data_IF_839999498834
#
_entry.id   IF_839999498834
#
_cell.length_a   1.000
_cell.length_b   1.000
_cell.length_c   1.000
_cell.angle_alpha   90.00
_cell.angle_beta   90.00
_cell.angle_gamma   90.00
#
_symmetry.space_group_name_H-M   'P 1'
#
loop_
_entity.id
_entity.type
_entity.pdbx_description
1 polymer ?
#
# COMPACT_ATOMS: atom_id res chain seq x y z
N UNK A 1 12.61 4.98 -10.26
CA UNK A 1 11.52 3.78 -10.88
C UNK A 1 11.31 4.11 -12.72
N UNK A 2 11.94 4.08 -13.83
CA UNK A 2 11.46 5.26 -14.91
C UNK A 2 10.24 5.58 -14.65
N UNK A 3 9.32 4.66 -14.61
CA UNK A 3 7.68 5.93 -15.17
C UNK A 3 7.89 7.00 -13.45
N UNK A 4 8.24 6.83 -12.36
CA UNK A 4 7.77 7.73 -11.34
C UNK A 4 9.36 8.65 -11.51
N UNK A 5 10.19 8.54 -12.20
CA UNK A 5 11.18 9.50 -12.29
C UNK A 5 10.73 10.44 -13.12
N UNK A 6 9.90 10.35 -14.52
CA UNK A 6 9.20 10.54 -15.48
C UNK A 6 8.27 11.56 -15.29
N UNK A 7 7.12 11.03 -14.17
CA UNK A 7 6.08 11.35 -13.71
C UNK A 7 6.67 13.06 -13.09
N UNK A 8 7.89 12.77 -12.21
CA UNK A 8 8.52 14.49 -11.72
C UNK A 8 9.02 15.22 -12.21
N UNK A 9 9.61 14.76 -13.28
CA UNK A 9 10.56 14.97 -14.30
C UNK A 9 9.43 16.16 -15.15
N UNK A 10 8.66 15.74 -15.61
CA UNK A 10 7.56 16.30 -16.53
C UNK A 10 6.21 16.33 -16.56
N UNK A 11 5.71 15.58 -15.39
CA UNK A 11 4.33 15.46 -14.76
C UNK A 11 3.54 14.16 -15.69
N UNK A 12 2.53 13.54 -15.15
CA UNK A 12 1.55 12.61 -15.12
C UNK A 12 1.43 12.25 -16.42
N UNK A 13 0.90 13.55 -17.05
CA UNK A 13 -0.33 13.50 -17.86
C UNK A 13 0.81 13.64 -19.32
N UNK A 14 1.68 14.53 -19.39
CA UNK A 14 2.90 14.78 -20.57
C UNK A 14 3.56 13.41 -20.70
N UNK A 15 3.98 12.33 -19.67
CA UNK A 15 4.49 11.16 -19.56
C UNK A 15 3.81 10.10 -20.33
N UNK A 16 4.38 9.75 -21.54
CA UNK A 16 3.96 8.15 -22.36
C UNK A 16 4.50 6.97 -21.94
N UNK A 17 3.85 6.51 -22.32
CA UNK A 17 3.86 4.75 -22.00
C UNK A 17 5.79 4.71 -22.92
N UNK A 18 5.87 5.22 -24.43
CA UNK A 18 6.64 5.22 -24.97
C UNK A 18 7.77 5.88 -24.37
N UNK A 19 7.53 6.93 -23.58
CA UNK A 19 9.35 7.07 -22.96
C UNK A 19 9.00 6.75 -21.48
N UNK A 20 8.24 6.15 -20.84
CA UNK A 20 8.59 5.00 -19.35
C UNK A 20 8.98 3.72 -20.35
N UNK A 21 8.95 3.50 -21.38
CA UNK A 21 9.56 2.09 -21.84
C UNK A 21 10.98 2.04 -22.14
N UNK A 22 11.33 3.18 -22.86
CA UNK A 22 12.52 3.37 -23.36
C UNK A 22 13.33 4.09 -22.01
N UNK A 23 12.82 4.09 -21.06
CA UNK A 23 13.85 4.51 -19.93
C UNK A 23 13.86 3.68 -18.92
N UNK A 24 12.83 2.69 -19.33
CA UNK A 24 13.20 1.32 -18.55
C UNK A 24 13.65 0.17 -19.32
N UNK A 25 14.13 0.46 -20.39
CA UNK A 25 15.03 -0.49 -21.31
C UNK A 25 14.56 -1.69 -21.92
N UNK A 26 13.22 -1.46 -21.85
CA UNK A 26 12.02 -2.59 -22.53
C UNK A 26 11.43 -1.80 -23.83
N UNK A 27 10.64 -3.23 -24.48
CA UNK A 27 9.92 -2.32 -25.41
C UNK A 27 8.40 -2.27 -24.94
N UNK A 28 7.74 -1.26 -25.76
CA UNK A 28 6.40 -0.91 -25.84
C UNK A 28 5.38 -2.24 -25.70
N UNK A 29 5.95 -3.69 -26.52
CA UNK A 29 5.33 -5.03 -26.54
C UNK A 29 5.19 -5.27 -24.67
N UNK A 30 6.48 -5.32 -24.48
CA UNK A 30 7.15 -6.16 -23.07
C UNK A 30 6.35 -5.26 -22.08
N UNK A 31 5.71 -3.49 -22.20
CA UNK A 31 4.98 -3.12 -21.03
C UNK A 31 3.94 -3.25 -20.83
N UNK A 32 3.14 -3.44 -22.28
CA UNK A 32 1.45 -3.68 -22.35
C UNK A 32 1.09 -5.11 -22.30
N UNK A 33 2.85 -5.85 -22.25
CA UNK A 33 1.99 -7.20 -21.45
C UNK A 33 1.76 -7.17 -20.08
N UNK A 34 2.60 -6.44 -19.36
CA UNK A 34 2.44 -6.34 -17.69
C UNK A 34 1.43 -5.48 -17.10
N UNK A 35 1.52 -4.47 -18.14
CA UNK A 35 0.61 -3.14 -17.97
C UNK A 35 -0.12 -2.39 -18.82
N UNK A 36 -1.41 -2.65 -19.20
CA UNK A 36 -2.11 -2.20 -20.08
C UNK A 36 -2.75 -0.59 -20.19
N UNK A 37 -2.20 -0.55 -19.28
CA UNK A 37 -2.21 1.29 -19.17
C UNK A 37 -0.83 1.73 -18.16
N UNK A 38 -0.32 3.23 -18.54
CA UNK A 38 0.32 3.39 -17.07
C UNK A 38 -0.04 3.75 -15.72
N UNK A 39 -1.50 3.57 -15.53
CA UNK A 39 -1.91 4.29 -14.24
C UNK A 39 -1.52 2.82 -13.14
N UNK A 40 -1.64 1.61 -13.88
CA UNK A 40 -1.40 0.39 -13.75
C UNK A 40 -0.05 0.15 -13.00
N UNK A 41 1.13 0.91 -13.28
CA UNK A 41 2.55 1.21 -12.73
C UNK A 41 2.04 1.20 -10.47
N UNK A 42 0.63 2.06 -10.54
CA UNK A 42 0.73 3.02 -9.09
C UNK A 42 -0.31 1.33 -8.49
N UNK A 43 -0.78 0.44 -8.77
CA UNK A 43 -1.13 -0.36 -8.46
C UNK A 43 -0.27 -2.43 -8.57
N UNK A 44 1.06 -1.90 -9.24
CA UNK A 44 2.30 -2.93 -9.24
C UNK A 44 2.70 -3.56 -7.98
N UNK A 45 2.29 -4.44 -7.55
CA UNK A 45 2.86 -5.53 -6.51
C UNK A 45 1.32 -4.84 -5.55
N UNK A 46 0.01 -4.57 -6.38
CA UNK A 46 -0.68 -4.70 -5.12
C UNK A 46 -1.10 -5.74 -4.62
N UNK A 47 -1.41 -7.06 -5.30
CA UNK A 47 -1.99 -8.56 -5.29
C UNK A 47 -0.96 -8.98 -4.28
N UNK A 48 0.68 -8.58 -4.48
CA UNK A 48 1.37 -9.60 -3.42
C UNK A 48 1.18 -9.01 -2.30
N UNK A 49 0.99 -7.44 -2.18
CA UNK A 49 0.18 -7.13 -0.65
C UNK A 49 -0.63 -7.55 -0.17
N UNK A 50 -1.61 -7.53 -0.97
CA UNK A 50 -3.45 -8.24 0.01
C UNK A 50 -2.90 -9.25 0.02
N UNK A 51 -2.00 -10.24 -0.89
CA UNK A 51 -1.79 -11.46 -0.51
C UNK A 51 -1.38 -11.63 0.86
N UNK A 52 0.14 -11.01 0.93
CA UNK A 52 0.75 -10.94 2.36
C UNK A 52 -0.33 -10.43 3.30
N UNK A 53 -0.85 -9.21 3.43
CA UNK A 53 -1.43 -8.93 4.43
C UNK A 53 -2.63 -10.00 5.01
N UNK A 54 -3.32 -10.79 4.09
CA UNK A 54 -4.24 -11.72 4.35
C UNK A 54 -3.38 -12.65 5.22
N UNK A 55 -2.59 -13.44 4.39
CA UNK A 55 -1.32 -14.50 4.94
C UNK A 55 -1.28 -13.85 6.69
N UNK A 56 -0.36 -12.75 6.87
CA UNK A 56 -0.43 -12.50 7.96
C UNK A 56 -1.58 -12.62 9.27
N UNK A 57 -2.27 -11.98 8.36
CA UNK A 57 -3.73 -11.78 9.40
C UNK A 57 -4.27 -13.71 9.80
N UNK A 58 -4.11 -14.08 8.83
CA UNK A 58 -4.96 -15.98 8.84
C UNK A 58 -3.67 -16.43 10.09
N UNK A 59 -2.24 -16.44 9.97
CA UNK A 59 -1.32 -16.65 10.83
C UNK A 59 -1.21 -16.25 11.67
N UNK A 60 -1.63 -15.49 11.84
CA UNK A 60 -1.78 -14.54 13.54
C UNK A 60 -2.82 -16.10 14.41
N UNK A 61 -1.94 -15.48 15.78
CA UNK A 61 -2.30 -16.31 17.08
C UNK A 61 -3.72 -16.39 17.13
N UNK A 62 -4.01 -17.66 17.16
CA UNK A 62 -5.66 -17.52 17.81
C UNK A 62 -6.52 -16.67 19.03
N UNK A 63 -5.85 -16.47 19.96
CA UNK A 63 -6.17 -15.60 21.08
C UNK A 63 -6.05 -14.25 20.52
N UNK A 64 -5.18 -13.89 19.09
CA UNK A 64 -5.29 -12.23 18.69
C UNK A 64 -6.57 -11.84 18.65
N UNK A 65 -6.16 -10.62 18.92
CA UNK A 65 -7.94 -9.53 18.67
C UNK A 65 -7.29 -9.14 17.21
N UNK A 66 -8.67 -8.48 16.45
CA UNK A 66 -8.89 -8.34 14.98
C UNK A 66 -7.52 -7.21 14.63
N UNK A 67 -7.37 -6.34 15.56
CA UNK A 67 -6.24 -5.31 15.40
C UNK A 67 -5.07 -5.75 15.12
N UNK A 68 -4.44 -6.78 16.52
CA UNK A 68 -3.28 -8.10 16.31
C UNK A 68 -3.27 -8.52 15.21
N UNK A 69 -4.10 -9.22 14.24
CA UNK A 69 -4.39 -10.21 13.83
C UNK A 69 -3.79 -8.80 12.42
N UNK A 70 -4.82 -7.60 12.08
CA UNK A 70 -3.91 -6.76 11.21
C UNK A 70 -2.57 -6.38 11.32
N UNK A 71 -2.22 -6.15 12.42
CA UNK A 71 -0.99 -6.02 12.75
C UNK A 71 0.32 -6.96 12.10
N UNK A 72 -0.42 -8.33 12.46
CA UNK A 72 0.25 -9.44 12.06
C UNK A 72 0.58 -9.40 10.19
N UNK A 73 -0.59 -8.93 9.99
CA UNK A 73 -0.44 -8.67 8.71
C UNK A 73 0.46 -7.74 7.92
N UNK A 74 0.60 -6.41 8.22
CA UNK A 74 0.98 -5.50 8.28
C UNK A 74 2.45 -5.43 8.45
N UNK A 75 2.74 -6.44 9.61
CA UNK A 75 4.17 -6.64 9.44
C UNK A 75 4.53 -8.15 8.45
N UNK A 76 3.85 -8.81 8.28
CA UNK A 76 4.45 -10.00 7.04
C UNK A 76 4.95 -9.06 5.97
N UNK A 77 3.38 -8.31 5.64
CA UNK A 77 3.50 -6.92 4.48
C UNK A 77 4.65 -6.08 4.25
N UNK A 78 5.06 -5.41 5.35
CA UNK A 78 6.07 -4.79 4.84
C UNK A 78 7.43 -5.32 4.87
N UNK A 79 7.75 -6.76 4.72
CA UNK A 79 8.62 -7.36 4.42
C UNK A 79 8.55 -7.33 2.75
N UNK A 80 7.43 -7.12 1.98
CA UNK A 80 7.60 -6.39 0.55
C UNK A 80 7.88 -4.89 0.61
N UNK A 81 8.11 -4.25 1.34
CA UNK A 81 8.62 -2.89 1.45
C UNK A 81 10.20 -2.66 1.58
N UNK A 82 10.66 -3.03 0.62
CA UNK A 82 12.48 -2.44 0.60
C UNK A 82 12.92 -1.57 0.61
N UNK A 83 14.03 -0.65 0.39
CA UNK A 83 14.68 0.50 0.43
C UNK A 83 14.10 1.50 -0.82
N UNK A 84 13.94 0.60 -2.26
CA UNK A 84 13.78 1.24 -3.29
C UNK A 84 12.37 1.81 -3.04
N UNK A 85 11.71 1.50 -2.16
CA UNK A 85 10.04 2.04 -1.93
C UNK A 85 10.17 3.55 -1.24
N UNK A 86 11.51 3.54 -0.47
CA UNK A 86 11.74 4.30 0.36
C UNK A 86 12.09 5.93 -0.57
N UNK A 87 12.79 5.56 -1.47
CA UNK A 87 13.32 6.70 -2.47
C UNK A 87 12.22 6.91 -3.99
N UNK A 88 11.65 6.32 -4.24
CA UNK A 88 10.07 6.17 -4.50
C UNK A 88 8.85 6.55 -3.75
N UNK A 89 8.79 7.13 -2.62
CA UNK A 89 7.48 7.53 -1.83
C UNK A 89 7.41 8.80 -1.70
N UNK A 90 8.25 10.10 -1.78
CA UNK A 90 8.00 11.07 -2.10
C UNK A 90 7.53 11.65 -3.21
N UNK A 91 7.82 10.71 -4.55
CA UNK A 91 7.82 10.86 -6.03
C UNK A 91 6.47 10.90 -6.09
N UNK A 92 5.75 9.40 -5.68
CA UNK A 92 4.79 8.88 -5.52
C UNK A 92 3.48 9.74 -5.23
N UNK A 93 3.76 10.68 -3.94
CA UNK A 93 2.98 10.87 -3.91
C UNK A 93 2.73 12.23 -4.46
N UNK A 94 3.73 12.90 -4.95
CA UNK A 94 3.31 13.79 -5.40
C UNK A 94 3.03 13.65 -6.66
N UNK A 95 2.99 12.67 -7.52
CA UNK A 95 2.75 12.10 -8.74
C UNK A 95 0.84 12.22 -8.65
N UNK A 96 0.45 11.54 -7.09
CA UNK A 96 -0.79 11.19 -6.88
C UNK A 96 -1.76 12.01 -6.97
N UNK A 97 -0.59 13.54 -6.26
CA UNK A 97 -1.06 14.53 -5.63
C UNK A 97 -1.32 15.45 -7.26
N UNK A 98 -0.99 15.14 -7.97
CA UNK A 98 -0.72 15.67 -9.22
C UNK A 98 -1.92 15.48 -10.39
N UNK A 99 -2.71 14.28 -10.07
CA UNK A 99 -3.44 13.48 -11.16
C UNK A 99 -5.08 13.32 -10.45
N UNK A 100 -5.90 13.61 -10.79
CA UNK A 100 -7.19 13.13 -10.51
C UNK A 100 -7.46 11.48 -10.70
N UNK A 101 -6.84 10.98 -11.70
CA UNK A 101 -6.80 9.58 -12.56
C UNK A 101 -5.92 8.99 -11.78
N UNK A 102 -4.87 9.37 -10.98
CA UNK A 102 -4.03 8.84 -9.78
C UNK A 102 -5.06 8.80 -8.59
N UNK A 103 -5.42 9.59 -8.26
CA UNK A 103 -5.79 9.56 -6.93
C UNK A 103 -7.37 8.72 -7.10
N UNK A 104 -8.06 8.73 -8.19
CA UNK A 104 -8.93 7.41 -8.09
C UNK A 104 -8.16 6.20 -7.70
N UNK A 105 -7.05 5.98 -8.92
CA UNK A 105 -6.56 4.52 -8.74
C UNK A 105 -5.87 3.86 -7.25
N UNK A 106 -5.42 5.23 -6.37
CA UNK A 106 -4.75 4.91 -5.46
C UNK A 106 -5.98 4.60 -4.57
N UNK A 107 -7.48 5.22 -4.38
CA UNK A 107 -8.31 5.33 -4.10
C UNK A 107 -8.83 3.40 -3.70
N UNK A 108 -9.08 3.74 -4.94
CA UNK A 108 -9.04 1.64 -5.44
C UNK A 108 -8.42 0.81 -4.70
N UNK A 109 -7.05 0.83 -5.10
CA UNK A 109 -6.36 0.20 -4.43
C UNK A 109 -6.73 -0.08 -2.68
N UNK A 110 -6.96 1.44 -2.08
CA UNK A 110 -6.70 1.06 -0.53
C UNK A 110 -7.93 0.21 -0.05
N UNK A 111 -8.99 0.59 -1.27
CA UNK A 111 -11.01 -0.52 -1.46
C UNK A 111 -10.11 -1.68 -1.50
N UNK A 112 -9.08 -1.79 -1.97
CA UNK A 112 -9.01 -3.55 -2.38
C UNK A 112 -8.21 -4.15 -1.12
N UNK A 113 -7.12 -3.22 -0.56
CA UNK A 113 -6.55 -3.57 0.48
C UNK A 113 -6.94 -3.88 1.89
N UNK A 114 -7.97 -3.11 1.80
CA UNK A 114 -9.25 -3.35 2.90
C UNK A 114 -9.73 -4.48 2.53
N UNK A 115 -10.56 -4.72 1.31
CA UNK A 115 -11.55 -6.05 0.87
C UNK A 115 -10.77 -7.23 1.45
N UNK A 116 -9.20 -6.89 1.10
CA UNK A 116 -8.20 -8.47 1.43
C UNK A 116 -7.93 -8.70 3.46
N UNK A 117 -7.90 -7.84 3.89
CA UNK A 117 -7.85 -8.20 5.31
C UNK A 117 -9.36 -7.72 5.83
N UNK A 118 -10.31 -7.89 5.30
CA UNK A 118 -11.77 -7.73 6.01
C UNK A 118 -11.84 -9.17 5.51
N UNK A 119 -11.93 -9.87 4.37
CA UNK A 119 -11.88 -11.09 4.15
C UNK A 119 -11.61 -12.27 5.09
N UNK A 120 -9.99 -12.11 5.32
CA UNK A 120 -8.96 -12.54 5.97
C UNK A 120 -9.52 -12.48 7.63
N UNK A 121 -10.08 -11.43 7.89
CA UNK A 121 -10.24 -11.09 10.23
C UNK A 121 -11.84 -12.33 9.55
N UNK A 122 -12.58 -12.28 8.44
CA UNK A 122 -13.68 -13.03 8.85
C UNK A 122 -13.74 -13.98 8.77
N UNK A 123 -13.04 -14.51 7.57
CA UNK A 123 -12.16 -16.03 7.60
C UNK A 123 -11.79 -17.00 8.95
N UNK A 124 -11.30 -15.73 9.95
CA UNK A 124 -11.11 -15.84 11.01
C UNK A 124 -12.30 -16.41 12.03
N UNK A 125 -13.41 -15.95 12.21
CA UNK A 125 -14.98 -16.10 12.46
C UNK A 125 -15.23 -14.41 12.94
N UNK A 126 -13.97 -13.23 12.93
CA UNK A 126 -14.54 -11.84 13.38
C UNK A 126 -15.63 -11.39 12.39
N UNK A 127 -16.81 -11.06 13.39
CA UNK A 127 -17.88 -10.62 12.89
C UNK A 127 -17.77 -8.81 11.64
N UNK A 128 -18.42 -9.57 10.88
CA UNK A 128 -18.50 -8.48 9.02
C UNK A 128 -18.15 -7.19 9.73
N UNK A 129 -18.77 -6.16 10.51
CA UNK A 129 -18.91 -5.18 10.63
C UNK A 129 -17.35 -4.78 11.51
N UNK A 130 -16.99 -5.70 12.19
CA UNK A 130 -15.69 -5.41 13.10
C UNK A 130 -14.61 -5.71 12.34
N UNK A 131 -14.42 -6.37 11.42
CA UNK A 131 -13.15 -6.78 10.10
C UNK A 131 -13.38 -5.87 9.32
N UNK A 132 -14.40 -5.02 8.66
CA UNK A 132 -14.52 -4.07 8.02
C UNK A 132 -13.37 -2.85 8.69
N UNK A 133 -13.92 -2.72 9.72
CA UNK A 133 -13.59 -1.39 10.61
C UNK A 133 -11.85 -2.05 10.76
N UNK A 134 -11.82 -2.82 11.03
CA UNK A 134 -10.13 -3.28 11.23
C UNK A 134 -9.37 -3.44 10.04
N UNK A 135 -10.10 -3.20 8.55
CA UNK A 135 -9.48 -3.65 7.52
C UNK A 135 -9.10 -2.07 7.29
N UNK A 136 -9.95 -1.17 7.05
CA UNK A 136 -10.25 0.33 7.14
C UNK A 136 -8.89 1.10 7.87
N UNK A 137 -8.83 0.79 9.75
CA UNK A 137 -8.35 0.81 10.53
C UNK A 137 -6.58 0.42 9.81
N UNK A 138 -6.32 -0.77 8.45
CA UNK A 138 -5.16 -1.36 8.74
C UNK A 138 -4.58 -0.65 7.30
N UNK A 139 -5.81 -0.29 6.23
CA UNK A 139 -5.16 0.58 5.20
C UNK A 139 -4.80 1.87 5.62
N UNK A 140 -5.43 2.52 7.03
CA UNK A 140 -5.07 4.03 7.39
C UNK A 140 -3.54 4.00 8.13
N UNK A 141 -3.22 2.50 8.72
CA UNK A 141 -1.88 2.90 9.60
C UNK A 141 -1.00 2.58 8.25
N UNK A 142 -1.01 1.71 7.28
CA UNK A 142 -0.41 1.17 6.25
C UNK A 142 0.37 2.23 5.77
N UNK A 143 -0.95 3.52 4.97
CA UNK A 143 -0.75 5.17 4.64
C UNK A 143 0.46 6.04 5.64
N UNK A 144 -0.19 6.40 6.38
CA UNK A 144 0.16 6.62 7.87
C UNK A 144 1.82 6.12 8.26
N UNK A 145 2.25 4.88 8.04
CA UNK A 145 3.32 4.40 8.70
C UNK A 145 3.87 4.42 7.31
N UNK A 146 3.60 4.74 6.26
CA UNK A 146 4.83 5.04 5.10
C UNK A 146 5.14 6.13 4.76
N UNK A 147 4.12 6.81 4.70
CA UNK A 147 4.95 8.14 5.15
C UNK A 147 5.66 9.21 6.30
N UNK A 148 5.09 8.38 7.29
CA UNK A 148 6.35 8.34 8.38
C UNK A 148 7.66 7.88 8.41
N UNK A 149 7.68 6.60 7.51
CA UNK A 149 9.22 5.82 7.62
C UNK A 149 10.00 6.26 6.04
N UNK A 150 8.92 6.93 5.33
CA UNK A 150 9.62 7.72 4.28
C UNK A 150 10.15 8.78 4.58
N UNK A 151 9.91 9.67 5.45
CA UNK A 151 10.81 10.85 5.96
C UNK A 151 11.72 10.63 6.82
N UNK A 152 12.02 9.49 7.88
CA UNK A 152 12.72 8.86 8.66
C UNK A 152 14.33 8.50 8.16
N UNK A 153 15.52 8.16 9.04
CA UNK A 153 16.20 7.83 8.92
C UNK A 153 16.93 6.76 8.22
N UNK A 154 17.71 6.85 6.97
CA UNK A 154 17.88 5.72 6.38
C UNK A 154 18.64 4.55 7.37
N UNK A 155 18.09 3.03 6.66
CA UNK A 155 18.17 1.77 7.07
C UNK A 155 17.29 1.06 8.34
N UNK A 156 16.21 2.29 8.48
CA UNK A 156 14.89 1.75 9.14
C UNK A 156 13.72 0.89 8.44
N UNK A 157 13.07 -0.15 9.25
CA UNK A 157 12.47 -0.97 8.28
C UNK A 157 10.42 -0.35 8.60
N UNK A 158 10.00 -0.74 7.69
CA UNK A 158 8.81 -0.28 7.37
C UNK A 158 7.65 -0.71 8.81
N UNK A 159 7.87 -2.15 9.03
CA UNK A 159 6.78 -2.58 10.18
C UNK A 159 6.54 -2.18 10.99
N UNK A 160 7.67 -1.55 12.03
CA UNK A 160 7.55 -1.15 13.16
C UNK A 160 6.88 0.50 12.99
N UNK A 161 6.91 0.94 11.88
CA UNK A 161 6.33 2.52 11.49
C UNK A 161 4.44 2.50 11.26
N UNK A 162 4.30 1.03 10.74
CA UNK A 162 2.93 0.56 10.26
C UNK A 162 2.32 0.11 11.49
N UNK A 163 3.14 -0.44 12.36
CA UNK A 163 2.45 -1.13 13.70
C UNK A 163 2.33 -0.12 14.62
N UNK A 164 3.15 1.09 14.62
CA UNK A 164 2.63 2.06 15.66
C UNK A 164 1.31 3.30 15.24
N UNK A 165 1.13 2.79 14.03
CA UNK A 165 0.33 3.72 13.23
C UNK A 165 -1.20 3.16 13.34
N UNK A 166 -1.15 1.84 13.46
CA UNK A 166 -2.23 1.05 13.86
C UNK A 166 -2.49 1.37 15.48
N UNK A 167 -1.78 1.14 16.35
CA UNK A 167 -1.87 1.66 17.74
C UNK A 167 -2.21 2.95 18.42
N UNK A 168 -1.29 3.86 17.57
CA UNK A 168 -2.42 5.18 17.34
C UNK A 168 -4.00 5.59 17.26
N UNK A 169 -3.74 4.55 15.85
CA UNK A 169 -5.54 4.93 15.44
C UNK A 169 -6.08 4.11 16.40
N UNK A 170 -5.73 3.14 17.30
CA UNK A 170 -6.93 2.08 17.99
C UNK A 170 -7.41 3.34 19.23
N UNK A 171 -6.07 4.10 20.28
CA UNK A 171 -6.23 4.83 20.54
C UNK A 171 -7.21 5.95 20.35
N UNK A 172 -6.98 6.77 18.94
CA UNK A 172 -8.22 7.25 18.53
C UNK A 172 -9.24 7.20 18.50
N UNK A 173 -9.71 5.96 17.75
CA UNK A 173 -10.75 5.15 18.00
C UNK A 173 -11.61 5.24 18.84
N UNK A 174 -10.83 4.67 20.20
CA UNK A 174 -11.42 4.28 21.91
C UNK A 174 -12.20 5.72 22.30
N UNK A 175 -10.89 7.10 21.91
CA UNK A 175 -11.34 8.61 22.20
C UNK A 175 -12.60 9.17 21.60
N UNK A 176 -13.34 8.39 20.69
CA UNK A 176 -14.79 8.59 19.80
C UNK A 176 -15.74 7.89 20.20
N UNK A 177 -15.83 7.30 21.55
CA UNK A 177 -17.50 6.92 22.61
C UNK A 177 -16.77 8.10 23.83
#
# INVERSE_FOLDING_TARGET
>A
MAAVDLFTEQGYDATTVAQIAERAGVTKSTFFRHFPDKRELLVAGQETLSRLLAEGIAEAPAGASPLEAVAAGLDRASGAIGPMSRQIAPRLKAAVAASAELQERDALKSVSLAAAMTAALVARGVPEAVAALAGELGVLAFKRGYAAWSESERGEQFGPYAVAALQELRAASASLS
#
